data_IF_389940310655
#
_entry.id   IF_389940310655
#
_cell.length_a   1.000
_cell.length_b   1.000
_cell.length_c   1.000
_cell.angle_alpha   90.00
_cell.angle_beta   90.00
_cell.angle_gamma   90.00
#
_symmetry.space_group_name_H-M   'P 1'
#
loop_
_entity.id
_entity.type
_entity.pdbx_description
1 polymer ?
#
# COMPACT_ATOMS: atom_id res chain seq x y z
N UNK A 1 -6.02 8.54 15.10
CA UNK A 1 -5.40 7.28 15.19
C UNK A 1 -5.36 6.39 14.05
N UNK A 2 -4.19 5.69 13.71
CA UNK A 2 -3.76 4.81 12.85
C UNK A 2 -4.70 3.75 12.68
N UNK A 3 -6.16 3.39 11.69
CA UNK A 3 -7.23 2.55 11.40
C UNK A 3 -7.30 2.12 10.24
N UNK A 4 -7.38 0.79 10.11
CA UNK A 4 -7.43 -0.34 9.29
C UNK A 4 -8.27 0.06 8.30
N UNK A 5 -9.40 0.06 8.85
CA UNK A 5 -10.56 0.86 8.14
C UNK A 5 -9.94 2.31 7.05
N UNK A 6 -9.54 3.09 7.41
CA UNK A 6 -8.58 4.27 6.64
C UNK A 6 -7.81 4.01 6.07
N UNK A 7 -7.31 3.04 6.08
CA UNK A 7 -5.90 2.59 5.21
C UNK A 7 -6.68 1.96 4.01
N UNK A 8 -7.88 1.14 3.91
CA UNK A 8 -8.30 0.45 2.66
C UNK A 8 -8.37 1.08 1.93
N UNK A 9 -9.33 2.31 2.93
CA UNK A 9 -10.37 3.38 1.69
C UNK A 9 -9.62 4.15 1.25
N UNK A 10 -8.38 4.66 1.96
CA UNK A 10 -7.58 5.42 1.38
C UNK A 10 -6.52 5.04 0.32
N UNK A 11 -6.28 3.16 0.52
CA UNK A 11 -5.56 2.74 -0.79
C UNK A 11 -6.11 2.40 -1.97
N UNK A 12 -7.87 2.14 -1.81
CA UNK A 12 -8.49 2.10 -2.63
C UNK A 12 -8.36 3.10 -3.36
N UNK A 13 -8.85 4.56 -2.89
CA UNK A 13 -8.39 6.06 -3.55
C UNK A 13 -7.48 6.38 -4.14
N UNK A 14 -6.23 5.73 -3.87
CA UNK A 14 -5.02 6.06 -4.92
C UNK A 14 -4.74 5.23 -5.77
N UNK A 15 -5.41 4.10 -5.70
CA UNK A 15 -5.38 3.32 -7.47
C UNK A 15 -6.44 3.71 -8.10
N UNK A 16 -7.75 4.40 -7.95
CA UNK A 16 -8.70 5.18 -8.68
C UNK A 16 -7.92 6.47 -9.22
N UNK A 17 -7.41 6.49 -7.83
CA UNK A 17 -6.49 8.48 -8.36
C UNK A 17 -5.18 7.94 -9.10
N UNK A 18 -4.61 7.29 -9.51
CA UNK A 18 -3.45 7.25 -10.02
C UNK A 18 -2.98 7.96 -10.61
N UNK A 19 -3.44 8.60 -11.80
CA UNK A 19 -2.83 10.26 -12.54
C UNK A 19 -3.07 11.61 -11.29
N UNK A 20 -3.46 11.40 -10.88
CA UNK A 20 -3.29 12.53 -9.92
C UNK A 20 -1.97 12.36 -8.79
N UNK A 21 -1.85 10.95 -8.46
CA UNK A 21 -0.51 10.70 -7.92
C UNK A 21 0.76 11.20 -8.25
N UNK A 22 0.88 11.40 -9.75
CA UNK A 22 2.21 11.79 -10.21
C UNK A 22 2.72 13.27 -9.99
N UNK A 23 2.01 13.93 -9.61
CA UNK A 23 1.59 15.42 -9.05
C UNK A 23 1.73 15.22 -7.18
N UNK A 24 1.42 14.66 -6.55
CA UNK A 24 1.03 14.59 -5.36
C UNK A 24 1.61 15.73 -4.64
N UNK A 25 1.45 16.61 -3.72
CA UNK A 25 1.88 16.85 -2.71
C UNK A 25 0.90 16.58 -1.55
N UNK A 26 1.25 17.13 -0.16
CA UNK A 26 0.54 17.01 1.12
C UNK A 26 -0.32 17.06 0.89
N UNK A 27 -1.24 18.54 0.49
CA UNK A 27 -2.71 18.99 0.58
C UNK A 27 -3.58 17.80 -0.10
N UNK A 28 -2.53 17.09 -1.52
CA UNK A 28 -3.66 16.25 -2.21
C UNK A 28 -3.77 14.78 -1.10
N UNK A 29 -2.85 14.56 -0.41
CA UNK A 29 -3.05 13.86 0.67
C UNK A 29 -3.86 13.78 1.70
N UNK A 30 -4.06 15.00 2.18
CA UNK A 30 -4.69 15.27 2.98
C UNK A 30 -6.27 15.66 2.51
N UNK A 31 -6.51 15.65 1.59
CA UNK A 31 -7.76 15.82 0.55
C UNK A 31 -7.89 14.34 0.94
N UNK A 32 -7.63 13.83 0.14
CA UNK A 32 -7.65 12.05 -0.03
C UNK A 32 -7.99 11.35 1.51
N UNK A 33 -7.17 11.29 2.64
CA UNK A 33 -7.76 11.13 3.66
C UNK A 33 -8.88 11.78 4.24
N UNK A 34 -9.40 12.98 3.95
CA UNK A 34 -10.70 13.65 3.43
C UNK A 34 -11.73 12.88 3.47
N UNK A 35 -11.76 12.52 1.89
CA UNK A 35 -12.25 11.65 1.44
C UNK A 35 -12.88 10.24 2.05
N UNK A 36 -11.79 9.56 2.85
CA UNK A 36 -11.98 7.99 3.38
C UNK A 36 -12.26 8.37 4.92
N UNK A 37 -12.69 9.63 5.10
CA UNK A 37 -13.35 9.88 6.71
C UNK A 37 -12.65 10.01 7.63
N UNK A 38 -11.30 10.48 7.14
CA UNK A 38 -10.29 10.34 8.14
C UNK A 38 -10.77 12.10 8.89
N UNK A 39 -10.93 11.97 10.20
CA UNK A 39 -11.60 12.98 11.04
C UNK A 39 -10.32 14.20 11.87
N UNK A 40 -9.64 13.47 11.67
CA UNK A 40 -8.45 14.78 12.19
C UNK A 40 -7.63 14.89 11.08
N UNK A 41 -7.70 15.56 10.14
CA UNK A 41 -6.71 15.96 9.24
C UNK A 41 -5.69 16.80 9.28
N UNK A 42 -5.63 17.65 10.60
CA UNK A 42 -4.53 18.44 11.41
C UNK A 42 -3.47 17.65 11.97
N UNK A 43 -3.53 16.51 12.34
CA UNK A 43 -2.96 15.38 12.64
C UNK A 43 -2.14 14.84 11.71
N UNK A 44 -3.20 14.27 10.43
CA UNK A 44 -2.81 13.59 9.55
C UNK A 44 -1.75 14.92 8.69
N UNK A 45 -1.98 16.04 8.44
CA UNK A 45 -0.95 16.54 7.89
C UNK A 45 0.45 17.03 8.58
N UNK A 46 0.35 17.28 10.20
CA UNK A 46 1.24 17.31 10.56
C UNK A 46 1.68 16.05 10.55
N UNK A 47 1.68 14.81 10.75
CA UNK A 47 2.28 13.69 10.66
C UNK A 47 2.88 13.35 9.52
N UNK A 48 2.32 14.05 8.60
CA UNK A 48 3.21 13.69 6.82
C UNK A 48 4.62 15.05 6.68
N UNK A 49 3.82 16.09 6.98
CA UNK A 49 4.69 17.17 6.75
C UNK A 49 6.39 16.67 8.05
N UNK A 50 5.47 16.38 8.67
CA UNK A 50 7.21 15.85 9.70
C UNK A 50 7.54 14.55 9.47
N UNK A 51 7.56 13.95 7.87
CA UNK A 51 7.76 12.86 8.07
C UNK A 51 7.78 11.61 8.81
N UNK A 52 7.03 11.53 9.64
CA UNK A 52 7.28 10.54 11.03
C UNK A 52 7.36 9.38 11.09
N UNK A 53 6.77 8.94 9.47
CA UNK A 53 6.93 7.33 9.03
C UNK A 53 8.00 7.49 8.33
N UNK A 54 8.39 8.30 7.51
CA UNK A 54 9.35 8.35 6.05
C UNK A 54 10.68 7.05 6.69
N UNK A 55 11.20 6.95 7.59
CA UNK A 55 11.95 6.01 8.09
C UNK A 55 11.82 4.87 7.71
N UNK A 56 10.27 4.69 8.34
CA UNK A 56 9.66 2.95 8.58
C UNK A 56 9.03 2.90 6.97
N UNK A 57 8.97 3.48 5.97
CA UNK A 57 8.75 2.92 4.88
C UNK A 57 10.21 3.11 3.91
N UNK A 58 11.23 3.83 4.13
CA UNK A 58 12.14 3.37 3.51
C UNK A 58 12.89 1.89 4.43
N UNK A 59 13.04 1.50 5.62
CA UNK A 59 13.41 0.29 6.23
C UNK A 59 12.51 -0.78 5.22
N UNK A 60 10.97 -0.68 5.23
CA UNK A 60 10.22 -2.06 4.81
C UNK A 60 10.62 -1.93 3.18
N UNK A 61 10.94 -0.65 2.01
CA UNK A 61 11.37 -1.13 1.03
C UNK A 61 12.87 -1.66 1.01
N UNK A 62 13.81 -1.53 1.83
CA UNK A 62 15.15 -2.07 1.96
C UNK A 62 15.10 -3.32 2.41
N UNK A 63 14.19 -3.61 3.20
CA UNK A 63 13.59 -5.29 3.71
C UNK A 63 13.33 -5.81 2.03
N UNK A 64 12.27 -5.68 1.81
CA UNK A 64 11.68 -6.32 0.79
C UNK A 64 12.95 -6.62 -0.23
N UNK A 65 13.88 -5.20 -0.49
CA UNK A 65 14.72 -5.53 -1.31
C UNK A 65 15.99 -6.52 -0.90
N UNK A 66 16.20 -6.59 0.25
CA UNK A 66 17.25 -7.41 0.42
C UNK A 66 16.70 -9.01 0.59
N UNK A 67 14.86 -9.47 0.31
CA UNK A 67 14.66 -10.32 -0.27
C UNK A 67 14.51 -10.85 -1.53
N UNK A 68 15.59 -9.96 -2.58
CA UNK A 68 15.21 -9.71 -3.82
C UNK A 68 14.15 -9.42 -4.51
N UNK A 69 13.17 -8.46 -3.78
CA UNK A 69 11.55 -8.25 -4.55
C UNK A 69 11.90 -6.87 -4.87
N UNK A 70 12.01 -6.66 -6.15
CA UNK A 70 12.34 -5.59 -7.34
C UNK A 70 11.21 -5.48 -7.89
N UNK A 71 10.14 -6.50 -8.28
CA UNK A 71 9.34 -6.31 -9.06
C UNK A 71 7.93 -5.69 -8.12
N UNK A 72 6.80 -5.10 -8.85
CA UNK A 72 5.42 -4.61 -7.93
C UNK A 72 4.12 -4.57 -9.18
N UNK A 73 3.34 -5.42 -8.57
CA UNK A 73 3.32 -5.93 -7.35
C UNK A 73 4.07 -7.31 -7.55
N UNK A 74 4.56 -8.15 -6.15
CA UNK A 74 4.88 -9.18 -6.36
C UNK A 74 4.28 -9.60 -4.83
N UNK A 75 3.06 -11.19 -5.13
CA UNK A 75 2.74 -11.79 -4.20
C UNK A 75 3.66 -12.89 -3.51
N UNK A 76 2.68 -13.01 -2.24
CA UNK A 76 3.88 -14.86 -1.20
C UNK A 76 2.44 -14.87 -0.64
N UNK A 77 2.86 -16.49 -1.32
CA UNK A 77 1.53 -17.76 -1.08
C UNK A 77 2.44 -18.72 -0.46
N UNK A 78 2.09 -18.92 1.17
CA UNK A 78 3.04 -19.64 1.94
C UNK A 78 4.69 -19.29 1.86
N UNK A 79 5.45 -18.26 1.41
CA UNK A 79 6.50 -18.33 1.09
C UNK A 79 7.27 -18.55 -0.71
N UNK A 80 6.80 -18.87 -1.12
CA UNK A 80 6.42 -19.06 -2.81
C UNK A 80 5.85 -17.43 -2.85
N UNK A 81 7.16 -16.53 -3.87
CA UNK A 81 7.24 -15.23 -4.08
C UNK A 81 6.79 -15.77 -6.23
N UNK A 82 5.74 -14.69 -6.11
CA UNK A 82 4.81 -14.47 -7.77
C UNK A 82 5.06 -13.14 -7.98
N UNK A 83 5.80 -13.19 -9.08
CA UNK A 83 6.30 -11.51 -9.74
C UNK A 83 5.26 -11.38 -10.32
N UNK A 84 5.01 -10.25 -10.18
CA UNK A 84 3.82 -9.12 -11.41
C UNK A 84 2.43 -9.61 -10.96
N UNK A 85 1.90 -8.75 -11.96
CA UNK A 85 0.23 -8.82 -11.44
C UNK A 85 -0.22 -10.07 -12.21
N UNK A 86 -0.31 -11.38 -11.73
CA UNK A 86 -0.86 -11.91 -12.50
C UNK A 86 -2.61 -11.91 -12.54
N UNK A 87 -3.19 -13.15 -13.52
CA UNK A 87 -4.49 -12.94 -13.61
C UNK A 87 -5.00 -13.68 -12.27
N UNK A 88 -6.28 -13.16 -12.27
CA UNK A 88 -7.28 -13.69 -11.09
C UNK A 88 -7.21 -15.40 -11.35
N UNK A 89 -7.31 -16.04 -11.97
CA UNK A 89 -7.12 -17.48 -12.17
C UNK A 89 -5.98 -18.53 -11.99
N UNK A 90 -4.88 -17.62 -12.24
CA UNK A 90 -3.58 -18.28 -11.69
C UNK A 90 -3.50 -17.65 -10.47
N UNK A 91 -3.81 -16.59 -9.54
CA UNK A 91 -3.50 -16.59 -8.03
C UNK A 91 -4.67 -17.69 -8.07
N UNK A 92 -5.33 -17.90 -8.20
CA UNK A 92 -6.86 -18.90 -6.99
C UNK A 92 -6.07 -20.43 -7.56
N UNK A 93 -5.65 -20.57 -8.88
CA UNK A 93 -5.11 -22.37 -8.75
C UNK A 93 -3.53 -22.18 -7.77
N UNK A 94 -3.28 -21.24 -7.72
CA UNK A 94 -2.06 -21.37 -6.84
C UNK A 94 -2.48 -21.34 -5.16
N UNK A 95 -3.49 -20.65 -4.90
CA UNK A 95 -3.93 -20.55 -3.58
C UNK A 95 -4.75 -21.84 -3.06
N UNK A 96 -5.67 -22.24 -4.28
CA UNK A 96 -6.21 -23.45 -3.83
C UNK A 96 -4.71 -24.91 -3.65
N UNK A 97 -3.75 -24.78 -4.54
CA UNK A 97 -2.62 -25.69 -4.00
C UNK A 97 -1.91 -25.59 -3.34
N UNK A 98 -2.12 -24.21 -2.47
CA UNK A 98 -1.29 -23.97 -1.12
C UNK A 98 -2.10 -24.48 0.21
N UNK A 99 -3.34 -24.21 -0.49
CA UNK A 99 -4.49 -24.87 0.55
C UNK A 99 -4.30 -26.87 0.58
N UNK A 100 -3.77 -26.88 0.19
CA UNK A 100 -4.14 -28.47 -0.18
C UNK A 100 -2.74 -29.41 0.89
N UNK A 101 -1.90 -28.23 0.91
CA UNK A 101 -0.47 -28.35 1.68
C UNK A 101 -0.61 -28.91 2.83
#
# INVERSE_FOLDING_TARGET
EQDPQFFWAIHDLFYEEQGQLWSADTDLFVEFAGRAGVSNLDQFRQCLDNGQYADKANELDRARRAESIRLRPTFSINGELIPGAQSYAELSRRIEAALAQ
#
